data_IF_291107158285
#
_entry.id   IF_291107158285
#
_cell.length_a   1.000
_cell.length_b   1.000
_cell.length_c   1.000
_cell.angle_alpha   90.00
_cell.angle_beta   90.00
_cell.angle_gamma   90.00
#
_symmetry.space_group_name_H-M   'P 1'
#
loop_
_entity.id
_entity.type
_entity.pdbx_description
1 polymer ?
#
# COMPACT_ATOMS: atom_id res chain seq x y z
N UNK A 1 74.00 -5.12 26.01
CA UNK A 1 72.20 -4.78 26.13
C UNK A 1 71.30 -3.96 26.13
N UNK A 2 70.42 -4.23 25.29
CA UNK A 2 69.22 -3.25 25.28
C UNK A 2 67.92 -4.16 25.49
N UNK A 3 66.97 -3.50 26.74
CA UNK A 3 66.05 -4.61 26.44
C UNK A 3 64.73 -3.78 25.69
N UNK A 4 63.82 -4.48 24.80
CA UNK A 4 62.87 -4.56 24.42
C UNK A 4 61.50 -4.11 25.17
N UNK A 5 60.75 -3.29 25.74
CA UNK A 5 59.40 -3.31 26.19
C UNK A 5 58.84 -2.53 26.03
N UNK A 6 57.56 -4.03 25.84
CA UNK A 6 56.56 -3.90 25.22
C UNK A 6 55.21 -3.53 25.91
N UNK A 7 55.09 -2.04 25.47
CA UNK A 7 53.90 -1.68 25.90
C UNK A 7 52.59 -2.01 25.38
N UNK A 8 51.98 -2.74 26.52
CA UNK A 8 50.55 -3.35 25.80
C UNK A 8 49.24 -2.21 26.34
N UNK A 9 48.55 -1.56 25.41
CA UNK A 9 47.54 -0.70 25.66
C UNK A 9 46.09 -1.63 26.19
N UNK A 10 45.57 -1.12 26.99
CA UNK A 10 44.26 -1.55 27.58
C UNK A 10 43.45 -1.54 26.47
N UNK A 11 41.51 -2.06 26.58
CA UNK A 11 40.73 -2.05 25.98
C UNK A 11 40.19 -1.00 25.59
N UNK A 12 40.28 -0.09 26.97
CA UNK A 12 39.64 1.31 26.73
C UNK A 12 40.54 2.39 25.48
N UNK A 13 42.06 2.04 25.92
CA UNK A 13 42.64 3.09 24.96
C UNK A 13 42.16 2.77 23.08
N UNK A 14 41.90 1.12 23.08
CA UNK A 14 41.44 0.96 21.39
C UNK A 14 39.98 1.91 21.43
N UNK A 15 39.08 1.65 21.97
CA UNK A 15 37.97 2.32 22.16
C UNK A 15 38.24 3.60 21.03
N UNK A 16 39.00 4.80 22.47
CA UNK A 16 39.12 6.09 21.96
C UNK A 16 39.72 6.19 20.65
N UNK A 17 40.33 5.46 20.36
CA UNK A 17 41.16 5.70 18.80
C UNK A 17 40.28 5.10 17.82
N UNK A 18 39.66 4.35 18.03
CA UNK A 18 38.50 3.94 17.08
C UNK A 18 37.56 4.90 16.55
N UNK A 19 36.91 5.70 18.06
CA UNK A 19 35.84 6.88 17.90
C UNK A 19 37.09 8.31 17.48
N UNK A 20 38.32 8.31 17.63
CA UNK A 20 39.27 9.76 16.59
C UNK A 20 38.91 9.42 15.35
N UNK A 21 39.27 8.15 15.15
CA UNK A 21 38.99 7.71 13.17
C UNK A 21 37.68 7.76 12.74
N UNK A 22 36.56 7.54 13.37
CA UNK A 22 35.46 8.02 13.15
C UNK A 22 34.72 9.52 12.68
N UNK A 23 35.18 10.08 13.95
CA UNK A 23 35.23 11.82 13.58
C UNK A 23 36.12 12.24 12.55
N UNK A 24 37.58 12.14 12.39
CA UNK A 24 38.12 12.42 11.39
C UNK A 24 37.47 12.14 9.95
N UNK A 25 36.92 10.92 9.74
CA UNK A 25 36.41 10.62 8.25
C UNK A 25 35.20 11.02 8.11
N UNK A 26 34.10 11.43 9.38
CA UNK A 26 33.07 12.20 8.91
C UNK A 26 33.85 13.44 8.55
N UNK A 27 34.30 14.18 8.91
CA UNK A 27 34.74 15.25 8.64
C UNK A 27 35.35 15.91 7.51
N UNK A 28 35.70 14.81 6.10
CA UNK A 28 35.83 15.43 4.91
C UNK A 28 34.82 15.04 3.92
N UNK A 29 33.32 15.47 4.25
CA UNK A 29 32.35 14.96 3.19
C UNK A 29 31.46 16.43 3.74
N UNK A 30 32.09 17.32 3.35
CA UNK A 30 31.71 18.77 3.22
C UNK A 30 32.52 19.62 2.48
N UNK A 31 32.32 20.09 0.83
CA UNK A 31 32.33 20.94 0.07
C UNK A 31 32.62 20.57 -1.61
N UNK A 32 32.18 20.88 -2.15
CA UNK A 32 32.21 21.72 -3.32
C UNK A 32 31.05 21.86 -3.90
N UNK A 33 30.42 23.17 -4.66
CA UNK A 33 29.22 23.49 -5.42
C UNK A 33 29.94 24.67 -6.00
N UNK A 34 29.17 24.45 -7.06
CA UNK A 34 29.40 26.25 -8.38
C UNK A 34 30.14 25.09 -9.45
N UNK A 35 29.95 25.39 -10.16
CA UNK A 35 30.72 25.29 -11.76
C UNK A 35 30.40 24.92 -13.52
N UNK A 36 28.96 25.40 -13.87
CA UNK A 36 28.80 25.94 -15.34
C UNK A 36 30.31 25.19 -16.47
N UNK A 37 29.57 24.04 -17.19
CA UNK A 37 29.28 24.02 -18.75
C UNK A 37 29.38 23.28 -19.49
N UNK A 38 28.89 23.07 -20.51
CA UNK A 38 28.42 21.85 -22.14
C UNK A 38 29.97 21.50 -22.43
N UNK A 39 30.09 20.48 -23.05
CA UNK A 39 31.13 19.83 -23.54
C UNK A 39 30.74 18.24 -24.25
N UNK A 40 31.00 18.06 -25.31
CA UNK A 40 31.25 16.78 -25.60
C UNK A 40 32.67 16.24 -25.92
N UNK A 41 32.82 15.12 -24.59
CA UNK A 41 34.36 14.77 -25.20
C UNK A 41 34.09 13.05 -25.18
N UNK A 42 34.50 12.18 -25.90
CA UNK A 42 34.39 10.77 -26.46
C UNK A 42 34.95 10.05 -25.75
N UNK A 43 34.14 8.60 -25.55
CA UNK A 43 34.61 7.78 -24.82
C UNK A 43 36.23 6.82 -25.74
N UNK A 44 37.29 6.80 -25.02
CA UNK A 44 38.04 5.84 -25.01
C UNK A 44 38.05 4.08 -24.58
N UNK A 45 38.30 3.43 -26.20
CA UNK A 45 38.03 1.71 -26.17
C UNK A 45 39.58 1.29 -25.39
N UNK A 46 38.88 -0.01 -24.77
CA UNK A 46 40.02 -0.91 -24.55
C UNK A 46 39.25 -2.34 -23.87
N UNK A 47 40.00 -3.16 -23.51
CA UNK A 47 39.70 -4.57 -24.47
C UNK A 47 39.15 -5.73 -23.66
N UNK A 48 38.35 -6.75 -24.35
CA UNK A 48 38.12 -7.83 -23.16
C UNK A 48 39.23 -8.86 -23.87
N UNK A 49 39.68 -9.21 -22.75
CA UNK A 49 39.40 -10.99 -22.27
C UNK A 49 39.76 -11.13 -20.59
N UNK A 50 38.80 -12.36 -20.30
CA UNK A 50 39.15 -12.93 -19.42
C UNK A 50 38.57 -14.11 -18.78
N UNK A 51 38.10 -15.00 -19.04
CA UNK A 51 37.15 -16.17 -18.16
C UNK A 51 38.67 -17.39 -17.76
N UNK A 52 38.28 -18.34 -16.91
CA UNK A 52 37.35 -18.52 -15.46
C UNK A 52 37.29 -18.83 -14.44
N UNK A 53 37.07 -19.73 -13.36
CA UNK A 53 36.54 -21.07 -13.50
C UNK A 53 35.05 -21.19 -12.99
N UNK A 54 34.84 -22.39 -13.27
CA UNK A 54 33.16 -23.02 -12.95
C UNK A 54 32.95 -23.38 -12.08
N UNK A 55 32.26 -24.85 -11.71
CA UNK A 55 32.07 -25.82 -10.46
C UNK A 55 31.94 -24.95 -8.72
N UNK A 56 31.21 -25.27 -8.51
CA UNK A 56 30.26 -26.44 -7.55
C UNK A 56 28.87 -26.11 -7.38
N UNK A 57 27.59 -26.53 -7.91
CA UNK A 57 27.22 -28.16 -8.37
C UNK A 57 25.74 -27.94 -8.96
N UNK A 58 25.44 -29.36 -8.99
CA UNK A 58 24.03 -29.84 -9.38
C UNK A 58 23.72 -31.01 -8.84
N UNK A 59 22.55 -31.42 -8.21
CA UNK A 59 21.91 -32.32 -7.53
C UNK A 59 20.79 -32.96 -7.90
N UNK A 60 20.81 -34.42 -8.67
CA UNK A 60 20.02 -34.96 -9.41
C UNK A 60 18.81 -35.59 -9.21
N UNK A 61 18.10 -35.53 -10.34
CA UNK A 61 17.16 -36.64 -10.92
C UNK A 61 15.67 -36.86 -9.62
N UNK A 62 14.84 -36.20 -10.25
CA UNK A 62 13.79 -37.68 -9.56
C UNK A 62 13.12 -37.41 -11.07
N UNK A 63 12.82 -38.40 -11.54
CA UNK A 63 12.19 -38.93 -12.70
C UNK A 63 10.67 -39.50 -12.02
N UNK A 64 9.49 -38.86 -12.57
CA UNK A 64 7.90 -39.29 -12.31
C UNK A 64 7.16 -39.46 -13.65
N UNK A 65 7.38 -40.99 -13.55
CA UNK A 65 6.31 -41.50 -14.97
C UNK A 65 4.95 -41.23 -14.58
N UNK A 66 4.13 -40.34 -15.67
CA UNK A 66 3.10 -40.22 -15.86
C UNK A 66 2.51 -41.01 -17.49
N UNK A 67 2.10 -41.92 -16.73
CA UNK A 67 1.41 -43.09 -17.52
C UNK A 67 0.00 -42.66 -18.03
N UNK A 68 -0.37 -42.24 -19.56
CA UNK A 68 -1.18 -41.88 -19.68
C UNK A 68 -2.35 -42.79 -20.22
N UNK A 69 -3.77 -42.49 -20.10
CA UNK A 69 -4.84 -43.13 -20.80
C UNK A 69 -6.22 -42.30 -20.94
N UNK A 70 -6.36 -41.93 -22.55
CA UNK A 70 -7.53 -41.52 -22.81
C UNK A 70 -9.00 -41.89 -22.74
N UNK A 71 -9.59 -41.20 -22.54
CA UNK A 71 -11.23 -41.67 -22.48
C UNK A 71 -12.22 -40.85 -22.08
N UNK A 72 -13.17 -40.53 -21.95
CA UNK A 72 -14.14 -40.31 -23.39
C UNK A 72 -15.60 -39.13 -22.97
N UNK A 73 -15.55 -38.48 -23.95
CA UNK A 73 -17.25 -37.44 -23.44
C UNK A 73 -18.25 -38.30 -23.71
N UNK A 74 -19.14 -37.63 -23.09
CA UNK A 74 -20.46 -37.35 -23.01
C UNK A 74 -21.09 -36.21 -22.31
N UNK A 75 -22.67 -35.67 -23.47
CA UNK A 75 -23.47 -34.54 -22.70
C UNK A 75 -24.19 -34.99 -21.77
N UNK A 76 -24.90 -34.66 -20.52
CA UNK A 76 -26.17 -34.46 -20.02
C UNK A 76 -26.49 -33.44 -19.45
N UNK A 77 -27.49 -32.54 -20.09
CA UNK A 77 -28.01 -32.00 -18.79
C UNK A 77 -28.48 -31.83 -17.40
N UNK A 78 -28.34 -30.24 -16.63
CA UNK A 78 -28.91 -30.05 -15.16
C UNK A 78 -29.71 -30.70 -14.89
N UNK A 79 -30.30 -30.63 -13.44
CA UNK A 79 -31.35 -30.13 -12.71
C UNK A 79 -31.09 -28.92 -11.86
N UNK A 80 -32.24 -28.47 -11.88
CA UNK A 80 -31.99 -26.91 -10.83
C UNK A 80 -32.67 -27.79 -9.51
N UNK A 81 -32.18 -27.36 -7.97
CA UNK A 81 -32.21 -27.24 -7.09
C UNK A 81 -32.74 -26.04 -6.54
N UNK A 82 -33.95 -26.17 -5.66
CA UNK A 82 -34.27 -24.52 -4.74
C UNK A 82 -34.13 -24.53 -3.44
N UNK A 83 -34.25 -23.20 -3.16
CA UNK A 83 -34.60 -22.83 -1.76
C UNK A 83 -33.71 -22.96 -0.90
N UNK A 84 -33.28 -22.12 -0.21
CA UNK A 84 -32.58 -22.15 0.74
C UNK A 84 -32.79 -20.70 1.51
N UNK A 85 -33.67 -20.61 2.75
CA UNK A 85 -34.60 -19.57 3.11
C UNK A 85 -33.12 -18.74 4.14
N UNK A 86 -33.33 -17.70 4.02
CA UNK A 86 -31.89 -16.90 4.66
C UNK A 86 -32.95 -16.28 6.17
N UNK A 87 -32.32 -17.07 7.08
CA UNK A 87 -33.08 -16.32 8.24
C UNK A 87 -32.14 -15.24 9.26
N UNK A 88 -33.05 -13.68 9.46
CA UNK A 88 -32.35 -12.48 9.29
C UNK A 88 -31.54 -13.07 10.74
N UNK A 89 -30.45 -12.23 11.01
CA UNK A 89 -29.23 -12.60 12.00
C UNK A 89 -28.81 -11.23 12.05
N UNK A 90 -28.62 -10.12 13.11
CA UNK A 90 -28.59 -8.87 12.93
C UNK A 90 -26.82 -8.68 13.12
N UNK A 91 -26.43 -8.17 11.79
CA UNK A 91 -25.55 -7.19 12.09
C UNK A 91 -25.17 -6.03 12.55
N UNK A 92 -24.37 -5.81 14.03
CA UNK A 92 -24.06 -4.49 13.94
C UNK A 92 -23.52 -3.42 13.33
N UNK A 93 -24.21 -2.64 13.30
CA UNK A 93 -23.60 -1.58 12.53
C UNK A 93 -22.75 -0.62 13.42
N UNK A 94 -21.65 -0.19 12.34
CA UNK A 94 -20.81 1.05 13.13
C UNK A 94 -21.74 2.19 13.31
N UNK A 95 -21.32 3.70 14.11
CA UNK A 95 -22.10 4.28 14.69
C UNK A 95 -22.32 5.33 12.79
N UNK A 96 -23.19 5.47 12.03
CA UNK A 96 -23.33 6.27 11.69
C UNK A 96 -23.66 7.97 12.61
N UNK A 97 -22.28 8.64 12.19
CA UNK A 97 -22.59 10.02 12.64
C UNK A 97 -22.74 11.21 11.69
N UNK A 98 -24.44 11.60 12.01
CA UNK A 98 -24.95 11.86 11.56
C UNK A 98 -25.55 13.28 11.97
N UNK A 99 -25.01 14.28 11.13
CA UNK A 99 -25.15 15.67 11.43
C UNK A 99 -26.40 16.19 11.05
N UNK A 100 -27.19 16.78 12.04
CA UNK A 100 -28.41 17.11 11.21
C UNK A 100 -28.31 18.40 10.35
N UNK A 101 -29.75 18.09 9.39
CA UNK A 101 -29.69 19.24 8.56
C UNK A 101 -31.06 19.34 8.64
N UNK A 102 -31.55 20.52 8.64
CA UNK A 102 -33.15 20.97 8.87
C UNK A 102 -33.64 21.84 7.45
N UNK A 103 -34.61 22.17 7.06
CA UNK A 103 -35.18 22.81 5.92
C UNK A 103 -35.52 21.89 5.02
N UNK A 104 -36.73 21.50 4.23
CA UNK A 104 -37.41 20.89 3.10
C UNK A 104 -37.51 22.20 2.51
N UNK A 105 -37.77 21.50 0.95
CA UNK A 105 -38.55 22.35 -0.36
C UNK A 105 -38.48 21.35 -1.16
N UNK A 106 -39.52 21.22 -1.38
CA UNK A 106 -40.04 20.50 -2.67
C UNK A 106 -40.28 21.62 -3.68
N UNK A 107 -39.53 21.04 -5.36
CA UNK A 107 -39.84 21.16 -6.53
C UNK A 107 -39.66 20.62 -7.43
N UNK A 108 -40.53 20.82 -8.87
CA UNK A 108 -40.40 19.71 -9.98
C UNK A 108 -40.00 20.15 -11.02
N UNK A 109 -39.70 19.28 -11.83
CA UNK A 109 -39.81 19.11 -13.24
C UNK A 109 -39.13 20.38 -14.40
N UNK A 110 -37.66 19.98 -15.27
CA UNK A 110 -38.42 19.54 -16.52
C UNK A 110 -37.19 19.69 -17.17
N UNK A 111 -36.35 19.36 -18.36
CA UNK A 111 -35.45 19.12 -19.56
C UNK A 111 -35.17 20.50 -20.02
N UNK A 112 -33.93 20.34 -20.71
CA UNK A 112 -33.05 20.18 -21.52
C UNK A 112 -31.52 20.35 -21.82
N UNK A 113 -30.87 20.16 -22.47
CA UNK A 113 -29.65 19.73 -22.43
C UNK A 113 -28.45 20.65 -22.91
N UNK A 114 -27.08 20.44 -22.47
CA UNK A 114 -26.07 21.32 -22.72
C UNK A 114 -24.72 20.94 -22.36
N UNK A 115 -23.42 20.33 -23.09
CA UNK A 115 -22.60 20.05 -22.66
C UNK A 115 -21.89 21.00 -21.78
N UNK A 116 -21.14 21.02 -20.89
CA UNK A 116 -20.58 21.93 -20.43
C UNK A 116 -19.87 21.56 -18.59
N UNK A 117 -18.27 21.53 -18.49
CA UNK A 117 -17.83 21.22 -17.06
C UNK A 117 -17.96 22.32 -16.69
N UNK A 118 -19.68 22.04 -15.48
CA UNK A 118 -19.73 22.86 -13.65
C UNK A 118 -20.41 21.89 -13.35
N UNK A 119 -19.87 21.47 -12.84
CA UNK A 119 -20.04 20.82 -11.02
C UNK A 119 -19.33 21.21 -9.93
N UNK A 120 -19.00 22.66 -10.21
CA UNK A 120 -18.77 23.62 -8.68
C UNK A 120 -20.20 23.68 -8.38
N UNK A 121 -20.69 22.71 -6.97
CA UNK A 121 -21.79 23.93 -6.36
C UNK A 121 -22.20 22.08 -5.20
N UNK A 122 -21.58 21.70 -4.12
CA UNK A 122 -22.86 21.56 -3.00
C UNK A 122 -21.73 22.30 -1.45
N UNK A 123 -23.12 23.06 -1.24
CA UNK A 123 -22.73 23.63 -0.17
C UNK A 123 -21.60 24.55 0.16
N UNK A 124 -21.71 25.52 -0.47
CA UNK A 124 -21.19 27.26 -0.46
C UNK A 124 -20.81 28.01 -1.46
N UNK A 125 -21.49 29.38 -1.33
CA UNK A 125 -21.18 30.34 -2.87
C UNK A 125 -20.16 30.17 -2.73
N UNK A 126 -19.46 30.98 -3.78
CA UNK A 126 -18.41 31.01 -4.19
C UNK A 126 -17.51 31.95 -3.45
N UNK A 127 -16.26 31.82 -3.07
CA UNK A 127 -15.29 32.45 -1.68
C UNK A 127 -15.65 33.82 -1.70
N UNK A 128 -15.70 34.73 -0.97
CA UNK A 128 -15.36 35.89 -0.77
C UNK A 128 -13.70 36.06 -1.11
N UNK A 129 -13.55 37.37 -1.77
CA UNK A 129 -12.42 38.38 -2.31
C UNK A 129 -11.62 38.05 -0.54
N UNK A 130 -10.61 37.97 -0.64
CA UNK A 130 -9.55 37.30 0.56
C UNK A 130 -10.06 36.54 2.02
N UNK A 131 -11.22 35.76 1.71
CA UNK A 131 -11.89 34.78 2.47
C UNK A 131 -10.59 33.65 2.55
N UNK A 132 -10.29 33.17 3.53
CA UNK A 132 -9.65 31.84 3.66
C UNK A 132 -10.38 30.57 3.89
N UNK A 133 -10.12 29.94 3.13
CA UNK A 133 -10.79 28.61 2.92
C UNK A 133 -10.35 27.40 2.94
N UNK A 134 -10.61 26.31 3.45
CA UNK A 134 -9.88 24.50 3.89
C UNK A 134 -10.99 24.02 3.44
N UNK A 135 -10.65 23.51 1.69
CA UNK A 135 -10.86 22.53 1.25
C UNK A 135 -10.89 20.90 2.06
N UNK A 136 -11.63 20.32 2.25
CA UNK A 136 -11.91 19.04 2.89
C UNK A 136 -11.74 18.16 1.88
N UNK A 137 -11.06 17.51 1.00
CA UNK A 137 -11.04 16.50 0.15
C UNK A 137 -11.60 15.06 0.34
N UNK A 138 -12.44 15.20 -1.08
CA UNK A 138 -13.04 13.34 -0.33
C UNK A 138 -13.22 12.72 -1.52
N UNK A 139 -13.03 11.29 -2.09
CA UNK A 139 -12.87 10.53 -0.85
C UNK A 139 -11.10 11.19 0.02
N UNK A 140 -10.78 10.43 1.17
CA UNK A 140 -9.71 10.37 1.71
C UNK A 140 -9.32 9.32 2.73
N UNK A 141 -8.56 9.06 3.84
CA UNK A 141 -8.70 8.32 4.97
C UNK A 141 -8.29 6.84 4.62
N UNK A 142 -8.88 5.76 5.09
CA UNK A 142 -8.89 4.48 5.19
C UNK A 142 -9.68 4.05 3.89
N UNK A 143 -8.99 3.07 3.52
CA UNK A 143 -9.72 2.43 2.28
C UNK A 143 -9.99 1.19 3.19
N UNK A 144 -11.23 0.28 2.15
CA UNK A 144 -11.41 -0.62 2.54
C UNK A 144 -10.47 -2.31 3.16
N UNK A 145 -9.19 -1.72 2.26
CA UNK A 145 -8.41 -2.75 2.08
C UNK A 145 -7.66 -3.26 3.66
N UNK A 146 -7.56 -1.46 3.71
CA UNK A 146 -6.95 -0.76 5.47
C UNK A 146 -7.94 -1.17 6.68
N UNK A 147 -8.91 -0.68 6.67
CA UNK A 147 -9.77 -1.18 7.55
C UNK A 147 -9.98 -2.64 7.60
N UNK A 148 -10.05 -3.29 6.89
CA UNK A 148 -10.46 -5.30 7.17
C UNK A 148 -9.04 -5.40 7.42
N UNK A 149 -7.73 -4.91 7.54
CA UNK A 149 -6.52 -5.22 7.82
C UNK A 149 -6.44 -5.22 9.29
N UNK A 150 -7.04 -3.90 9.75
CA UNK A 150 -6.97 -3.27 10.99
C UNK A 150 -7.87 -4.16 11.66
N UNK A 151 -9.29 -3.97 11.20
CA UNK A 151 -10.12 -5.34 11.80
C UNK A 151 -9.67 -6.28 12.18
N UNK A 152 -8.78 -7.22 10.78
CA UNK A 152 -8.36 -8.46 11.44
C UNK A 152 -7.56 -8.20 12.13
N UNK A 153 -6.32 -7.69 12.51
CA UNK A 153 -5.71 -7.72 13.98
C UNK A 153 -6.46 -7.42 15.27
N UNK A 154 -7.51 -6.30 15.35
CA UNK A 154 -8.25 -6.49 15.89
C UNK A 154 -8.83 -7.33 17.14
N UNK A 155 -9.76 -7.87 16.06
CA UNK A 155 -10.94 -9.43 16.02
C UNK A 155 -9.56 -10.51 16.72
N UNK A 156 -8.38 -10.81 16.36
CA UNK A 156 -7.50 -11.39 16.58
C UNK A 156 -6.98 -11.36 18.37
N UNK A 157 -6.80 -10.12 18.40
CA UNK A 157 -6.50 -9.42 19.77
C UNK A 157 -8.11 -10.01 21.05
N UNK A 158 -9.02 -9.31 20.06
CA UNK A 158 -10.35 -9.52 21.24
C UNK A 158 -10.09 -11.12 21.29
N UNK A 159 -10.17 -11.91 20.03
CA UNK A 159 -10.40 -13.03 20.58
C UNK A 159 -9.30 -13.92 21.49
N UNK A 160 -8.04 -13.93 20.89
CA UNK A 160 -6.85 -14.89 21.53
C UNK A 160 -6.28 -13.80 22.41
N UNK A 161 -5.16 -14.74 23.34
CA UNK A 161 -4.58 -14.13 24.42
C UNK A 161 -3.22 -13.44 23.78
N UNK A 162 -2.67 -12.22 23.75
CA UNK A 162 -1.52 -11.65 23.13
C UNK A 162 -0.23 -12.49 24.07
N UNK A 163 0.57 -12.74 22.90
CA UNK A 163 0.91 -11.45 21.74
C UNK A 163 0.18 -12.38 20.46
N UNK A 164 0.39 -11.46 19.31
CA UNK A 164 -0.74 -11.78 18.48
C UNK A 164 0.58 -11.51 16.89
N UNK A 165 1.49 -12.31 16.42
CA UNK A 165 2.50 -11.69 15.62
C UNK A 165 1.66 -11.89 14.15
N UNK A 166 2.57 -10.26 13.55
CA UNK A 166 2.27 -9.88 12.21
C UNK A 166 3.06 -9.25 11.34
N UNK A 167 3.02 -10.19 10.20
CA UNK A 167 4.44 -9.86 9.29
C UNK A 167 4.15 -8.69 8.83
N UNK A 168 5.04 -7.84 9.14
CA UNK A 168 4.86 -6.30 8.41
C UNK A 168 4.71 -5.48 9.28
N UNK A 169 4.78 -4.51 9.56
CA UNK A 169 3.35 -3.45 9.84
C UNK A 169 1.69 -3.38 9.16
N UNK A 170 0.78 -3.92 9.19
CA UNK A 170 -0.34 -4.48 9.06
C UNK A 170 -0.63 -3.45 7.82
N UNK A 171 -0.32 -2.10 7.88
CA UNK A 171 -0.78 -1.15 6.72
C UNK A 171 0.68 0.08 7.58
N UNK A 172 0.98 0.51 5.93
CA UNK A 172 1.96 1.71 6.52
C UNK A 172 1.76 3.00 6.76
N UNK A 173 1.37 3.42 8.59
CA UNK A 173 0.84 4.10 9.53
C UNK A 173 1.21 3.87 10.67
N UNK A 174 2.38 4.88 11.10
CA UNK A 174 3.32 4.36 12.43
C UNK A 174 1.92 4.70 13.90
N UNK A 175 1.15 5.28 13.89
CA UNK A 175 0.07 5.52 14.81
C UNK A 175 -0.72 4.09 14.99
N UNK A 176 -1.06 3.95 13.88
CA UNK A 176 -1.63 2.73 14.07
C UNK A 176 -0.75 1.26 13.82
N UNK A 177 0.10 1.33 14.17
CA UNK A 177 0.94 0.12 14.10
C UNK A 177 1.29 0.23 16.04
N UNK A 178 1.75 1.49 16.62
CA UNK A 178 1.60 1.67 17.93
C UNK A 178 0.55 1.32 18.50
N UNK A 179 -0.80 1.85 18.32
CA UNK A 179 -2.20 1.67 18.94
C UNK A 179 -2.37 0.06 18.65
N UNK A 180 -1.73 -0.47 18.03
CA UNK A 180 -2.36 -2.21 17.94
C UNK A 180 -0.83 -2.95 18.95
N UNK A 181 0.20 -2.71 18.85
CA UNK A 181 1.47 -3.16 19.68
C UNK A 181 1.14 -2.77 21.26
N UNK A 182 -0.12 -1.53 21.52
CA UNK A 182 -0.02 -1.05 23.33
C UNK A 182 -0.95 -2.16 23.16
N UNK A 183 -1.97 -3.02 22.39
CA UNK A 183 -2.96 -3.72 22.75
C UNK A 183 -2.36 -5.17 22.50
N UNK A 184 -0.81 -5.61 21.95
CA UNK A 184 -0.61 -6.47 22.34
C UNK A 184 0.12 -7.35 20.85
N UNK A 185 0.15 -6.69 19.84
CA UNK A 185 0.38 -6.80 18.81
C UNK A 185 2.02 -6.88 18.80
N UNK A 186 2.29 -8.14 17.65
CA UNK A 186 3.57 -7.72 17.69
C UNK A 186 4.13 -7.79 16.54
N UNK A 187 4.72 -6.91 15.48
CA UNK A 187 5.45 -6.44 14.35
C UNK A 187 6.38 -6.81 13.94
N UNK A 188 7.00 -8.42 13.24
CA UNK A 188 7.96 -9.29 12.92
C UNK A 188 8.45 -9.22 11.37
N UNK A 189 9.65 -9.56 11.11
CA UNK A 189 9.96 -9.30 9.99
C UNK A 189 10.85 -10.80 9.03
N UNK A 190 11.48 -11.28 10.75
CA UNK A 190 11.40 -13.41 10.32
C UNK A 190 10.43 -13.71 11.02
N UNK A 191 9.74 -14.89 10.24
CA UNK A 191 8.58 -15.81 10.53
C UNK A 191 9.65 -16.35 11.67
N UNK A 192 10.61 -16.74 11.63
CA UNK A 192 11.40 -17.64 13.04
C UNK A 192 11.39 -17.16 14.26
N UNK A 193 11.06 -15.84 14.32
CA UNK A 193 10.40 -14.95 15.96
C UNK A 193 9.30 -15.49 16.58
N UNK A 194 8.42 -15.95 15.41
CA UNK A 194 7.09 -17.14 15.76
C UNK A 194 7.11 -18.04 16.29
N UNK A 195 6.60 -18.60 17.26
CA UNK A 195 6.74 -19.77 18.26
C UNK A 195 6.13 -20.42 17.68
N UNK A 196 6.17 -21.99 17.33
CA UNK A 196 5.31 -22.76 16.67
C UNK A 196 4.32 -23.04 16.89
N UNK A 197 2.91 -22.96 16.35
CA UNK A 197 1.62 -23.33 16.57
C UNK A 197 1.33 -22.07 17.15
N UNK A 198 1.51 -21.08 17.14
CA UNK A 198 1.08 -19.98 17.50
C UNK A 198 0.22 -19.00 16.06
N UNK A 199 -0.61 -17.61 16.29
CA UNK A 199 -1.36 -17.10 15.50
C UNK A 199 -0.12 -16.29 14.67
N UNK A 200 0.10 -16.02 13.42
CA UNK A 200 0.91 -15.19 12.09
C UNK A 200 -0.42 -14.71 10.98
N UNK A 201 -0.22 -13.24 11.28
CA UNK A 201 -1.32 -12.82 10.65
C UNK A 201 -0.39 -11.71 9.32
N UNK A 202 -0.70 -12.23 8.45
CA UNK A 202 -0.27 -11.75 6.55
C UNK A 202 -0.64 -9.78 6.92
N UNK A 203 0.41 -9.60 6.27
CA UNK A 203 0.35 -7.57 6.25
C UNK A 203 -0.60 -7.31 5.26
N UNK A 204 -2.21 -6.10 5.41
CA UNK A 204 -2.95 -5.69 4.16
C UNK A 204 -2.06 -5.79 2.59
N UNK A 205 -0.41 -5.67 2.29
CA UNK A 205 0.47 -5.57 1.27
C UNK A 205 0.55 -6.84 0.78
N UNK A 206 0.24 -7.72 1.32
CA UNK A 206 0.57 -9.47 0.74
C UNK A 206 1.75 -9.75 1.43
N UNK A 207 1.92 -11.46 1.04
CA UNK A 207 3.13 -11.72 1.61
C UNK A 207 3.22 -12.65 0.38
N UNK A 208 4.90 -13.13 0.47
CA UNK A 208 5.15 -14.51 -0.74
C UNK A 208 4.96 -15.53 -0.40
N UNK A 209 4.97 -16.59 -1.61
CA UNK A 209 4.54 -18.06 -1.59
C UNK A 209 5.42 -18.77 -0.17
N UNK A 210 6.96 -18.30 -0.33
CA UNK A 210 7.98 -18.69 0.89
C UNK A 210 7.87 -18.52 1.84
N UNK A 211 6.85 -17.77 2.47
CA UNK A 211 6.74 -16.85 3.56
C UNK A 211 5.52 -18.10 4.19
N UNK A 212 4.95 -18.08 3.42
CA UNK A 212 3.56 -19.07 3.76
C UNK A 212 3.68 -20.32 4.02
N UNK A 213 4.96 -20.72 2.97
CA UNK A 213 5.44 -22.33 3.09
C UNK A 213 6.17 -22.51 4.82
N UNK A 214 7.09 -21.62 5.13
CA UNK A 214 7.58 -21.03 6.19
C UNK A 214 6.36 -21.60 7.35
N UNK A 215 5.27 -20.46 7.58
CA UNK A 215 3.82 -20.72 8.29
C UNK A 215 3.84 -22.37 8.77
N UNK A 216 3.60 -22.61 7.61
CA UNK A 216 3.22 -24.13 7.35
C UNK A 216 3.80 -25.14 7.93
N UNK A 217 5.22 -25.17 7.89
CA UNK A 217 6.31 -25.70 8.22
C UNK A 217 6.11 -25.52 9.91
N UNK A 218 6.53 -24.66 10.53
CA UNK A 218 6.04 -23.84 12.00
C UNK A 218 4.68 -24.52 12.69
N UNK A 219 3.68 -25.01 11.12
CA UNK A 219 2.29 -25.06 12.03
C UNK A 219 1.78 -23.68 12.59
N UNK A 220 2.05 -22.58 12.15
CA UNK A 220 1.31 -21.26 12.76
C UNK A 220 -0.14 -21.23 11.99
N UNK A 221 -1.13 -20.94 12.93
CA UNK A 221 -2.35 -20.12 12.14
C UNK A 221 -2.15 -19.02 11.53
N UNK A 222 -1.95 -19.39 10.41
CA UNK A 222 -2.01 -18.48 9.08
C UNK A 222 -3.47 -17.41 9.36
N UNK A 223 -3.35 -16.23 9.45
CA UNK A 223 -4.28 -15.46 8.64
C UNK A 223 -4.18 -13.93 8.14
N UNK A 224 -4.75 -14.15 7.06
CA UNK A 224 -4.43 -13.66 5.42
C UNK A 224 -5.19 -12.27 5.71
N UNK A 225 -4.55 -11.39 6.05
CA UNK A 225 -5.47 -9.74 5.96
C UNK A 225 -4.97 -9.06 4.69
N UNK A 226 -4.21 -9.59 3.95
CA UNK A 226 -3.96 -9.28 2.45
C UNK A 226 -4.89 -8.71 1.37
N UNK A 227 -4.90 -7.22 1.09
CA UNK A 227 -6.10 -6.18 0.36
C UNK A 227 -6.91 -7.50 -0.92
N UNK A 228 -8.07 -7.30 -0.71
CA UNK A 228 -8.29 -8.33 -2.36
C UNK A 228 -8.03 -8.14 -3.41
N UNK A 229 -7.56 -6.66 -3.84
CA UNK A 229 -7.19 -6.02 -4.91
C UNK A 229 -5.40 -6.30 -5.04
N UNK A 230 -4.95 -6.48 -3.78
CA UNK A 230 -3.54 -7.39 -4.03
C UNK A 230 -3.31 -8.47 -4.58
N UNK A 231 -3.99 -9.20 -3.49
CA UNK A 231 -4.36 -10.90 -3.90
C UNK A 231 -5.01 -10.60 -5.51
N UNK A 232 -5.95 -10.26 -5.91
CA UNK A 232 -6.18 -9.97 -7.11
C UNK A 232 -4.21 -9.99 -8.73
N UNK A 233 -3.39 -9.38 -8.28
CA UNK A 233 -2.72 -9.28 -9.27
C UNK A 233 -1.43 -10.24 -8.52
N UNK A 234 -1.69 -10.32 -7.37
CA UNK A 234 -0.82 -11.96 -7.06
C UNK A 234 -1.64 -13.12 -7.94
N UNK A 235 -2.76 -13.40 -7.99
CA UNK A 235 -3.45 -14.09 -9.25
C UNK A 235 -3.30 -14.19 -10.43
N UNK A 236 -3.16 -13.10 -11.13
CA UNK A 236 -2.84 -13.08 -12.32
C UNK A 236 -1.67 -13.21 -12.88
N UNK A 237 -0.82 -12.78 -11.51
CA UNK A 237 1.12 -13.09 -11.88
C UNK A 237 1.02 -14.84 -11.82
N UNK A 238 0.39 -15.66 -10.95
CA UNK A 238 0.30 -16.98 -11.00
C UNK A 238 0.40 -17.27 -12.26
N UNK A 239 -1.61 -16.61 -13.00
CA UNK A 239 -2.21 -17.06 -13.83
C UNK A 239 -1.23 -16.91 -14.82
N UNK A 240 -0.79 -16.37 -15.32
CA UNK A 240 -0.24 -15.51 -16.99
C UNK A 240 1.32 -16.26 -16.51
N UNK A 241 2.32 -16.82 -15.42
CA UNK A 241 3.32 -17.23 -15.75
C UNK A 241 3.06 -18.88 -16.04
N UNK A 242 1.64 -19.17 -15.30
CA UNK A 242 1.31 -21.20 -15.79
C UNK A 242 1.16 -20.64 -17.47
N UNK A 243 0.27 -20.16 -18.12
CA UNK A 243 0.36 -19.54 -19.21
C UNK A 243 1.57 -19.36 -20.44
N UNK A 244 2.44 -19.44 -19.89
CA UNK A 244 4.10 -19.10 -20.31
C UNK A 244 3.82 -17.69 -20.56
N UNK A 245 3.59 -16.64 -20.05
CA UNK A 245 3.85 -14.99 -19.99
C UNK A 245 5.41 -14.79 -19.20
N UNK A 246 6.27 -13.79 -19.68
CA UNK A 246 6.59 -13.12 -19.19
C UNK A 246 5.74 -11.95 -18.60
N UNK A 247 6.37 -11.86 -17.02
CA UNK A 247 5.37 -10.51 -16.17
C UNK A 247 6.05 -9.46 -16.06
N UNK A 248 5.98 -8.43 -17.10
CA UNK A 248 6.54 -6.89 -16.24
C UNK A 248 5.69 -6.30 -14.70
N UNK A 249 6.65 -6.15 -14.15
CA UNK A 249 6.08 -5.67 -12.72
C UNK A 249 6.44 -4.39 -12.74
N UNK A 250 5.54 -3.28 -12.83
CA UNK A 250 5.40 -1.79 -12.65
C UNK A 250 5.55 -1.72 -11.02
N UNK A 251 6.83 -1.38 -10.37
CA UNK A 251 6.31 -1.01 -9.18
C UNK A 251 7.56 -0.65 -8.19
N UNK A 252 8.20 -0.37 -7.02
CA UNK A 252 9.09 0.31 -6.56
C UNK A 252 9.76 -1.10 -5.88
N UNK A 253 11.17 -1.89 -6.42
CA UNK A 253 11.39 -2.75 -5.86
C UNK A 253 11.70 -3.35 -4.73
N UNK A 254 11.81 -2.44 -3.98
CA UNK A 254 12.16 -2.47 -2.51
C UNK A 254 10.90 -2.43 -1.57
N UNK A 255 9.71 -2.15 -2.11
CA UNK A 255 8.16 -2.43 -1.19
C UNK A 255 7.86 -3.42 -1.09
N UNK A 256 7.41 -3.60 -0.10
CA UNK A 256 6.91 -5.26 0.54
C UNK A 256 6.05 -6.18 -0.51
N UNK A 257 4.65 -5.10 -1.26
CA UNK A 257 3.92 -5.26 -2.16
C UNK A 257 5.33 -5.70 -3.23
N UNK A 258 5.40 -5.46 -4.03
CA UNK A 258 6.27 -5.54 -4.76
C UNK A 258 6.82 -6.87 -4.83
N UNK A 259 8.30 -7.00 -3.46
CA UNK A 259 8.69 -8.26 -2.95
C UNK A 259 7.61 -9.28 -3.16
N UNK A 260 6.04 -9.24 -2.73
CA UNK A 260 5.28 -9.98 -2.45
C UNK A 260 4.90 -11.10 -4.12
N UNK A 261 4.54 -9.55 -5.03
CA UNK A 261 4.03 -9.68 -6.00
C UNK A 261 5.20 -10.73 -7.02
N UNK A 262 5.80 -10.29 -6.76
CA UNK A 262 7.64 -11.14 -7.58
C UNK A 262 7.63 -12.40 -7.24
N UNK A 263 7.41 -12.37 -6.13
CA UNK A 263 8.02 -14.00 -5.61
C UNK A 263 6.72 -14.71 -6.04
N UNK A 264 5.46 -14.90 -6.54
CA UNK A 264 4.22 -15.36 -6.83
C UNK A 264 4.86 -16.17 -8.24
N UNK A 265 5.86 -15.70 -8.91
CA UNK A 265 6.28 -16.26 -10.01
C UNK A 265 7.97 -15.38 -10.61
N UNK A 266 8.76 -15.58 -9.61
CA UNK A 266 10.49 -14.98 -9.78
C UNK A 266 10.96 -15.21 -10.89
N UNK A 267 10.96 -16.34 -11.78
CA UNK A 267 11.52 -16.81 -12.89
C UNK A 267 10.66 -16.07 -14.15
N UNK A 268 9.81 -15.92 -13.86
CA UNK A 268 9.53 -15.04 -14.92
C UNK A 268 8.92 -13.62 -14.93
N UNK A 269 9.08 -12.94 -13.69
CA UNK A 269 8.58 -11.41 -13.39
C UNK A 269 9.95 -10.41 -13.27
N UNK A 270 9.41 -9.31 -14.14
CA UNK A 270 10.63 -8.61 -14.29
C UNK A 270 10.04 -6.97 -13.60
N UNK A 271 11.21 -6.34 -12.59
CA UNK A 271 10.65 -5.27 -11.81
C UNK A 271 11.03 -3.60 -12.62
N UNK A 272 9.91 -3.19 -13.37
CA UNK A 272 10.26 -2.11 -13.53
C UNK A 272 9.96 -0.84 -13.04
N UNK A 273 11.01 0.64 -12.78
CA UNK A 273 10.12 1.58 -11.58
C UNK A 273 10.36 2.94 -12.34
N UNK A 274 10.63 2.76 -13.87
CA UNK A 274 10.77 4.30 -14.97
C UNK A 274 10.86 3.70 -16.21
N UNK A 275 11.27 4.95 -17.33
CA UNK A 275 10.95 4.69 -18.50
C UNK A 275 12.46 3.85 -19.31
N UNK A 276 13.39 4.27 -18.58
CA UNK A 276 14.56 3.95 -19.54
C UNK A 276 14.86 2.02 -19.21
N UNK A 277 14.23 1.71 -18.01
CA UNK A 277 14.22 0.11 -17.40
C UNK A 277 13.57 -0.72 -19.08
N UNK A 278 12.26 -0.14 -19.38
CA UNK A 278 11.63 -0.86 -20.03
C UNK A 278 12.48 -1.06 -21.46
N UNK A 279 13.32 -0.17 -21.78
CA UNK A 279 14.26 -0.36 -22.80
C UNK A 279 15.29 -1.06 -22.80
N UNK A 280 16.38 -1.65 -21.76
CA UNK A 280 17.00 -2.50 -20.98
C UNK A 280 15.97 -3.94 -21.33
N UNK A 281 14.72 -4.11 -21.54
CA UNK A 281 14.22 -5.09 -21.07
C UNK A 281 13.93 -6.51 -22.37
N UNK A 282 14.96 -7.75 -22.51
CA UNK A 282 15.31 -8.21 -23.36
C UNK A 282 14.65 -9.61 -24.30
N UNK A 283 13.10 -8.41 -23.90
CA UNK A 283 11.98 -9.46 -25.07
C UNK A 283 11.74 -8.76 -26.43
N UNK A 284 11.31 -9.32 -27.19
CA UNK A 284 10.96 -9.85 -28.51
C UNK A 284 9.50 -9.59 -28.57
N UNK A 285 9.09 -9.14 -30.23
CA UNK A 285 7.25 -9.45 -30.27
C UNK A 285 6.81 -10.80 -30.28
N UNK A 286 8.04 -12.00 -30.28
CA UNK A 286 7.65 -13.44 -30.03
C UNK A 286 7.20 -13.69 -28.43
N UNK A 287 7.74 -13.22 -27.82
CA UNK A 287 7.31 -13.25 -26.28
C UNK A 287 6.19 -13.25 -25.98
N UNK A 288 5.25 -14.01 -25.26
CA UNK A 288 3.72 -13.56 -24.82
C UNK A 288 4.14 -12.68 -23.43
N UNK A 289 3.87 -11.04 -23.58
CA UNK A 289 4.10 -10.44 -22.45
C UNK A 289 2.73 -9.97 -21.57
N UNK A 290 2.98 -9.95 -20.46
CA UNK A 290 1.65 -9.02 -19.28
C UNK A 290 1.95 -8.49 -18.63
N UNK A 291 1.95 -7.61 -18.46
CA UNK A 291 2.13 -6.20 -17.47
C UNK A 291 0.98 -6.30 -16.25
N UNK A 292 1.75 -5.96 -15.16
CA UNK A 292 0.93 -5.88 -13.51
C UNK A 292 1.58 -4.37 -13.15
N UNK A 293 0.91 -4.02 -12.07
CA UNK A 293 1.38 -2.58 -11.67
C UNK A 293 1.33 -2.80 -9.99
N UNK A 294 1.92 -2.16 -9.01
CA UNK A 294 1.72 -2.10 -7.73
C UNK A 294 -0.04 -0.96 -7.58
N UNK A 295 -0.06 -1.50 -6.81
CA UNK A 295 -1.73 -0.70 -6.52
C UNK A 295 -1.58 0.72 -6.30
N UNK A 296 -0.39 1.09 -5.63
CA UNK A 296 -0.77 2.27 -4.97
C UNK A 296 0.75 3.72 -5.76
N UNK A 297 0.67 3.40 -6.80
CA UNK A 297 1.51 4.65 -8.17
C UNK A 297 0.81 5.49 -8.05
N UNK A 298 1.61 6.58 -8.46
CA UNK A 298 1.12 7.34 -9.36
C UNK A 298 0.30 6.99 -10.82
N UNK A 299 -0.90 7.85 -10.89
CA UNK A 299 -1.59 7.33 -12.13
C UNK A 299 -0.53 8.06 -13.40
N UNK A 300 -0.06 9.43 -13.12
CA UNK A 300 0.54 10.11 -14.33
C UNK A 300 1.62 9.19 -14.57
N UNK A 301 2.87 8.78 -13.73
CA UNK A 301 3.83 8.33 -13.83
C UNK A 301 3.31 6.94 -14.25
N UNK A 302 2.54 6.27 -14.03
CA UNK A 302 2.02 4.42 -14.55
C UNK A 302 1.70 5.17 -15.91
N UNK A 303 0.87 6.01 -16.40
CA UNK A 303 0.29 6.09 -17.63
C UNK A 303 1.85 6.48 -18.68
N UNK A 304 2.52 6.93 -18.51
CA UNK A 304 4.13 7.48 -19.14
C UNK A 304 4.47 5.97 -19.37
N UNK A 305 5.36 5.59 -17.80
CA UNK A 305 5.45 3.96 -18.52
C UNK A 305 4.33 3.04 -19.02
N UNK A 306 3.23 2.65 -18.68
CA UNK A 306 2.65 2.17 -19.55
C UNK A 306 2.82 2.47 -21.05
N UNK A 307 2.99 3.63 -21.59
CA UNK A 307 3.04 4.39 -23.17
C UNK A 307 3.68 3.77 -23.44
N UNK A 308 4.85 3.90 -22.65
CA UNK A 308 6.56 3.46 -23.44
C UNK A 308 6.72 1.48 -23.32
N UNK A 309 5.88 1.68 -22.64
CA UNK A 309 5.62 -0.25 -22.45
C UNK A 309 4.97 -0.37 -23.64
N UNK A 310 3.87 -0.16 -24.03
CA UNK A 310 2.91 -0.31 -25.29
C UNK A 310 3.54 0.00 -26.59
N UNK A 311 4.83 1.05 -26.86
CA UNK A 311 5.14 1.52 -27.60
C UNK A 311 6.51 0.56 -28.24
N UNK A 312 7.01 -0.24 -27.40
CA UNK A 312 7.90 -1.38 -27.27
C UNK A 312 7.74 -2.60 -27.74
N UNK A 313 5.96 -2.58 -27.42
CA UNK A 313 5.52 -4.25 -26.66
C UNK A 313 4.10 -3.70 -27.09
N UNK A 314 3.82 -3.55 -28.57
CA UNK A 314 2.12 -3.54 -28.70
C UNK A 314 1.53 -4.68 -28.72
N UNK A 315 1.90 -5.63 -28.55
CA UNK A 315 0.89 -6.73 -28.26
C UNK A 315 0.53 -7.36 -26.53
N UNK A 316 1.16 -6.67 -25.58
CA UNK A 316 1.44 -6.71 -24.07
C UNK A 316 -0.23 -6.34 -23.54
N UNK A 317 -0.66 -7.44 -23.15
CA UNK A 317 -1.37 -8.01 -22.26
C UNK A 317 -1.38 -7.44 -20.67
N UNK A 318 -2.98 -7.20 -20.63
CA UNK A 318 -2.86 -6.53 -18.62
C UNK A 318 -4.05 -7.20 -18.28
N UNK A 319 -4.26 -6.20 -16.75
CA UNK A 319 -5.41 -7.23 -16.35
C UNK A 319 -7.08 -5.75 -16.99
N UNK A 320 -8.22 -6.25 -17.49
CA UNK A 320 -8.79 -4.96 -17.89
C UNK A 320 -9.07 -4.01 -17.37
N UNK A 321 -8.99 -4.84 -15.73
CA UNK A 321 -9.83 -3.27 -14.90
C UNK A 321 -8.16 -2.73 -13.92
N UNK A 322 -7.40 -3.02 -15.03
CA UNK A 322 -5.91 -2.29 -13.68
C UNK A 322 -6.02 -2.98 -12.81
N UNK A 323 -4.45 -2.57 -12.27
CA UNK A 323 -4.10 -2.80 -11.24
C UNK A 323 -3.86 -2.20 -10.11
N UNK A 324 -3.55 -0.64 -10.55
CA UNK A 324 -3.94 0.24 -9.53
C UNK A 324 -5.68 0.50 -9.02
N UNK A 325 -5.14 0.68 -7.45
CA UNK A 325 -6.56 0.17 -7.21
C UNK A 325 -7.82 1.39 -6.72
N UNK A 326 -9.11 1.09 -6.82
CA UNK A 326 -9.94 2.12 -6.88
C UNK A 326 -9.12 3.42 -6.16
N UNK A 327 -9.03 2.93 -4.36
CA UNK A 327 -8.84 3.85 -3.59
C UNK A 327 -7.67 5.12 -3.83
N UNK A 328 -6.53 3.99 -4.62
CA UNK A 328 -5.61 5.37 -5.08
C UNK A 328 -5.85 6.27 -5.99
N UNK A 329 -6.98 5.17 -7.17
CA UNK A 329 -7.44 6.27 -8.19
C UNK A 329 -8.73 7.39 -7.76
N UNK A 330 -9.38 7.27 -6.82
CA UNK A 330 -9.97 8.15 -6.48
C UNK A 330 -9.63 9.51 -5.49
N UNK A 331 -8.35 8.90 -4.78
CA UNK A 331 -8.20 9.78 -3.91
C UNK A 331 -6.91 11.02 -4.62
N UNK A 332 -6.35 10.13 -6.10
CA UNK A 332 -5.96 11.57 -6.69
C UNK A 332 -6.58 12.28 -7.38
N UNK A 333 -7.57 11.40 -8.14
CA UNK A 333 -8.33 12.09 -9.02
C UNK A 333 -8.87 13.15 -7.96
N UNK A 334 -9.67 12.83 -6.76
CA UNK A 334 -10.41 13.63 -6.00
C UNK A 334 -9.43 15.61 -5.69
N UNK A 335 -7.80 15.19 -5.31
CA UNK A 335 -7.31 15.84 -4.79
C UNK A 335 -6.73 16.82 -6.75
N UNK A 336 -6.45 16.61 -7.63
CA UNK A 336 -5.77 16.46 -8.72
C UNK A 336 -7.15 17.58 -9.24
N UNK A 337 -8.01 17.55 -8.63
CA UNK A 337 -9.57 18.52 -9.37
C UNK A 337 -9.58 19.71 -8.58
N UNK A 338 -8.78 19.93 -7.20
CA UNK A 338 -8.79 20.76 -6.53
C UNK A 338 -7.41 21.97 -5.65
N UNK A 339 -6.24 20.88 -5.83
CA UNK A 339 -5.15 21.46 -5.61
C UNK A 339 -5.01 22.59 -6.03
N UNK A 340 -5.40 22.86 -7.69
CA UNK A 340 -5.09 24.16 -8.55
C UNK A 340 -5.43 25.66 -8.32
N UNK A 341 -6.54 25.22 -7.19
CA UNK A 341 -7.31 26.15 -6.73
C UNK A 341 -6.66 26.71 -5.16
N UNK A 342 -5.80 26.04 -5.34
CA UNK A 342 -5.43 26.06 -3.50
C UNK A 342 -3.66 26.17 -3.95
N UNK A 343 -2.94 27.22 -2.55
CA UNK A 343 -2.15 27.94 -2.36
C UNK A 343 -1.18 26.40 -1.47
N UNK A 344 -1.69 25.73 -1.32
CA UNK A 344 -1.09 24.19 -0.24
C UNK A 344 -2.02 23.51 -0.14
N UNK A 345 -1.27 22.51 -0.33
CA UNK A 345 -1.86 20.87 -0.26
C UNK A 345 -1.52 20.05 0.84
N UNK A 346 -2.12 19.70 2.21
CA UNK A 346 -1.93 19.43 3.11
C UNK A 346 -2.42 17.78 3.20
N UNK A 347 -1.28 16.68 2.65
CA UNK A 347 -1.62 15.20 2.79
C UNK A 347 -1.38 14.73 4.62
N UNK A 348 -2.09 13.84 5.10
CA UNK A 348 -2.21 13.47 6.23
C UNK A 348 -1.44 12.02 6.11
N UNK A 349 -0.21 11.76 6.52
CA UNK A 349 0.13 10.42 6.43
C UNK A 349 1.47 9.90 6.65
N UNK A 350 2.01 8.65 7.05
CA UNK A 350 3.48 8.38 7.20
C UNK A 350 4.35 8.45 5.57
N UNK A 351 5.71 9.03 6.24
CA UNK A 351 6.39 9.07 5.43
C UNK A 351 7.04 7.94 4.50
N UNK A 352 6.29 6.36 5.32
CA UNK A 352 6.26 5.33 4.89
C UNK A 352 5.55 4.95 3.50
N UNK A 353 4.51 5.71 3.59
CA UNK A 353 3.73 4.99 2.53
C UNK A 353 3.57 5.47 1.68
N UNK A 354 3.70 4.76 0.77
CA UNK A 354 3.47 4.76 -0.94
C UNK A 354 2.56 5.53 -1.73
N UNK A 355 1.00 5.43 -1.26
CA UNK A 355 -0.13 6.29 -1.27
C UNK A 355 -0.29 7.77 -1.33
N UNK A 356 0.71 7.87 0.33
CA UNK A 356 0.51 9.26 0.60
C UNK A 356 1.54 10.01 0.01
N UNK A 357 3.01 9.49 -0.22
CA UNK A 357 3.81 10.19 -1.18
C UNK A 357 3.45 10.66 -2.52
N UNK A 358 2.63 9.93 -3.23
CA UNK A 358 1.78 9.85 -4.46
C UNK A 358 0.61 10.88 -4.71
N UNK A 359 0.18 11.14 -3.30
CA UNK A 359 -0.79 12.13 -3.13
C UNK A 359 0.25 13.82 -3.30
N UNK A 360 0.65 13.57 -2.34
CA UNK A 360 1.88 14.97 -2.23
C UNK A 360 2.69 15.67 -3.78
N UNK A 361 3.20 14.41 -4.28
CA UNK A 361 3.58 14.30 -5.77
C UNK A 361 1.99 14.64 -6.68
N UNK A 362 1.27 14.11 -6.70
CA UNK A 362 0.52 14.46 -7.76
C UNK A 362 0.21 16.12 -7.95
N UNK A 363 -0.07 16.74 -6.52
CA UNK A 363 -0.18 18.15 -6.19
C UNK A 363 1.31 18.79 -6.74
N UNK A 364 2.11 18.66 -6.35
CA UNK A 364 3.28 19.26 -6.85
C UNK A 364 3.20 19.21 -8.42
N UNK A 365 2.99 17.89 -9.12
CA UNK A 365 3.46 18.26 -10.78
C UNK A 365 1.89 18.89 -11.55
N UNK A 366 1.13 19.15 -10.48
CA UNK A 366 -0.18 20.04 -10.94
C UNK A 366 0.61 21.87 -10.81
N UNK A 367 1.67 22.02 -10.03
CA UNK A 367 2.49 23.10 -9.42
C UNK A 367 1.54 23.74 -8.24
N UNK A 368 0.90 23.14 -7.18
CA UNK A 368 0.27 23.26 -6.33
C UNK A 368 1.35 23.01 -4.94
N UNK A 369 2.08 23.62 -4.23
CA UNK A 369 2.69 23.25 -3.17
C UNK A 369 2.32 22.07 -2.18
N UNK A 370 2.78 21.29 -1.40
CA UNK A 370 2.28 19.84 -1.16
C UNK A 370 3.29 19.44 -0.05
N UNK A 371 2.98 19.47 1.37
CA UNK A 371 3.55 18.80 2.30
C UNK A 371 2.74 17.53 2.42
N UNK A 372 3.72 16.33 3.10
CA UNK A 372 3.53 15.24 4.00
C UNK A 372 3.71 15.04 4.77
N UNK A 373 2.46 15.26 5.87
CA UNK A 373 2.65 15.10 7.54
C UNK A 373 1.88 14.35 8.27
N UNK A 374 2.57 13.45 9.27
CA UNK A 374 1.92 12.25 9.51
C UNK A 374 0.81 12.67 11.18
N UNK A 375 1.28 13.43 11.66
CA UNK A 375 -0.07 14.52 12.80
C UNK A 375 0.05 16.01 12.59
N UNK A 376 -0.65 16.80 13.03
CA UNK A 376 -0.54 17.76 12.98
C UNK A 376 0.34 18.58 14.44
N UNK A 377 0.90 17.45 14.99
CA UNK A 377 2.10 18.14 15.66
C UNK A 377 3.21 18.18 14.91
N UNK A 378 3.37 17.49 13.64
CA UNK A 378 4.58 17.48 13.10
C UNK A 378 4.23 19.03 11.84
N UNK A 379 3.53 19.48 11.88
CA UNK A 379 3.30 20.60 10.81
C UNK A 379 4.06 21.78 11.31
N UNK A 380 4.57 22.41 10.84
CA UNK A 380 5.16 23.95 10.35
C UNK A 380 3.86 25.13 10.35
N UNK A 381 3.58 25.58 11.29
CA UNK A 381 2.08 26.54 10.73
C UNK A 381 3.15 27.92 10.24
N UNK A 382 4.11 28.08 10.31
CA UNK A 382 4.98 29.52 9.77
C UNK A 382 4.61 29.27 8.65
N UNK A 383 4.05 27.83 7.77
CA UNK A 383 4.00 27.81 6.45
C UNK A 383 2.97 28.41 6.01
N UNK A 384 1.89 28.79 6.99
CA UNK A 384 0.48 28.99 6.78
C UNK A 384 0.54 30.89 6.14
N UNK A 385 1.81 31.31 6.17
CA UNK A 385 1.72 32.69 6.18
C UNK A 385 1.16 33.01 4.54
N UNK A 386 0.94 34.18 4.23
CA UNK A 386 -0.05 34.21 3.21
C UNK A 386 -1.04 33.35 2.24
N UNK A 387 -1.37 31.92 2.69
CA UNK A 387 -1.85 30.83 2.27
C UNK A 387 -3.25 31.29 2.64
N UNK A 388 -4.06 31.27 1.63
CA UNK A 388 -5.60 31.59 1.55
C UNK A 388 -6.55 30.53 1.44
N UNK A 389 -6.01 29.37 0.60
CA UNK A 389 -6.51 28.47 0.30
C UNK A 389 -5.95 27.08 0.47
N UNK A 390 -6.61 26.26 1.31
CA UNK A 390 -5.95 24.57 1.74
C UNK A 390 -6.47 23.88 1.34
N UNK A 391 -5.93 22.38 -0.09
CA UNK A 391 -6.49 21.51 -0.23
C UNK A 391 -6.03 20.64 1.14
N UNK A 392 -6.76 20.13 1.76
CA UNK A 392 -6.68 18.97 3.28
C UNK A 392 -7.44 17.71 2.70
N UNK A 393 -5.85 16.48 2.62
CA UNK A 393 -6.41 15.31 2.06
C UNK A 393 -5.72 14.48 3.32
N UNK A 394 -5.72 12.69 3.05
CA UNK A 394 -5.24 11.91 3.75
C UNK A 394 -5.38 10.71 3.20
N UNK A 395 -4.28 9.86 3.52
CA UNK A 395 -3.80 8.69 2.82
C UNK A 395 -4.50 7.64 3.16
N UNK A 396 -4.04 6.48 2.31
CA UNK A 396 -5.34 5.65 2.43
C UNK A 396 -4.67 4.55 3.98
N UNK A 397 -4.11 4.97 4.23
CA UNK A 397 -3.74 4.27 5.70
C UNK A 397 -3.97 5.40 6.83
N UNK A 398 -4.28 6.26 6.76
CA UNK A 398 -4.53 7.48 7.96
C UNK A 398 -6.06 7.27 8.23
N UNK A 399 -5.50 7.20 9.83
CA UNK A 399 -7.08 7.54 10.45
C UNK A 399 -7.67 8.49 10.47
N UNK A 400 -9.41 8.58 10.65
CA UNK A 400 -9.60 9.83 10.02
C UNK A 400 -9.53 11.33 11.13
N UNK A 401 -9.51 10.47 12.45
CA UNK A 401 -8.92 11.45 13.69
C UNK A 401 -8.24 12.15 13.45
N UNK A 402 -6.74 12.22 13.00
CA UNK A 402 -5.50 12.55 12.64
C UNK A 402 -6.07 14.07 11.47
N UNK A 403 -6.93 13.40 10.23
CA UNK A 403 -7.66 14.39 9.67
C UNK A 403 -8.31 15.79 10.27
N UNK A 404 -9.04 14.85 11.29
CA UNK A 404 -9.98 15.78 11.98
C UNK A 404 -9.40 16.89 13.03
N UNK A 405 -8.10 16.25 13.36
CA UNK A 405 -7.17 17.44 14.01
C UNK A 405 -6.58 18.80 13.18
N UNK A 406 -6.32 18.63 11.92
CA UNK A 406 -6.43 19.56 11.03
C UNK A 406 -7.13 20.60 11.16
N UNK A 407 -8.56 19.89 10.90
CA UNK A 407 -9.62 20.88 9.84
C UNK A 407 -9.73 21.80 11.73
N UNK A 408 -9.79 21.07 13.33
CA UNK A 408 -10.27 21.48 14.05
C UNK A 408 -8.81 22.44 14.35
N UNK A 409 -8.08 22.50 14.66
CA UNK A 409 -6.60 23.07 14.30
C UNK A 409 -6.93 24.80 13.03
N UNK A 410 -7.32 24.33 12.10
CA UNK A 410 -7.08 25.00 11.02
C UNK A 410 -8.42 26.00 10.97
N UNK A 411 -9.48 25.31 11.56
CA UNK A 411 -10.83 26.42 10.98
C UNK A 411 -10.98 27.20 12.62
N UNK A 412 -10.15 26.91 13.50
CA UNK A 412 -10.20 27.77 14.79
C UNK A 412 -9.08 29.44 14.75
N UNK A 413 -9.43 30.14 15.41
CA UNK A 413 -8.26 31.06 15.83
C UNK A 413 -7.17 30.76 15.87
N UNK A 414 -6.06 30.98 16.08
CA UNK A 414 -5.56 32.06 14.89
C UNK A 414 -5.77 32.48 13.61
N UNK A 415 -6.11 30.44 12.89
CA UNK A 415 -5.87 31.00 11.53
C UNK A 415 -7.15 31.01 10.72
N UNK A 416 -8.65 30.67 11.33
CA UNK A 416 -10.04 30.94 10.74
C UNK A 416 -10.32 30.76 9.35
N UNK A 417 -9.50 29.66 8.91
CA UNK A 417 -10.18 28.96 7.69
C UNK A 417 -12.01 28.22 7.44
N UNK A 418 -12.49 28.81 6.85
CA UNK A 418 -13.56 28.53 6.23
C UNK A 418 -13.44 27.14 5.51
N UNK A 419 -14.12 26.45 6.50
CA UNK A 419 -14.06 24.85 6.13
C UNK A 419 -15.45 24.67 5.04
N UNK A 420 -14.78 23.67 3.90
CA UNK A 420 -15.79 23.57 2.57
C UNK A 420 -15.39 22.31 2.63
N UNK A 421 -16.45 21.06 2.29
CA UNK A 421 -16.01 19.64 1.98
C UNK A 421 -16.04 19.53 0.54
N UNK A 422 -15.43 18.85 -0.01
CA UNK A 422 -15.52 18.79 -1.61
C UNK A 422 -15.12 16.74 -2.16
N UNK A 423 -16.23 16.82 -2.72
CA UNK A 423 -16.35 15.79 -3.04
C UNK A 423 -16.77 15.20 -4.53
N UNK A 424 -15.91 15.40 -4.97
CA UNK A 424 -16.29 14.98 -7.14
C UNK A 424 -16.23 13.58 -6.91
N UNK A 425 -16.01 13.03 -5.99
CA UNK A 425 -15.81 11.47 -6.55
C UNK A 425 -16.45 10.38 -5.76
N UNK A 426 -17.37 9.70 -5.89
CA UNK A 426 -17.83 8.90 -5.21
C UNK A 426 -17.86 8.00 -4.99
N UNK A 427 -16.89 7.49 -3.82
CA UNK A 427 -16.35 6.24 -3.22
C UNK A 427 -17.33 4.65 -3.27
N UNK A 428 -17.07 4.01 -3.87
CA UNK A 428 -18.33 2.80 -3.91
C UNK A 428 -17.28 1.57 -3.00
N UNK A 429 -17.21 1.92 -2.10
CA UNK A 429 -16.96 1.17 -1.07
C UNK A 429 -16.86 -0.51 -1.36
N UNK A 430 -15.71 -1.78 -0.95
CA UNK A 430 -16.41 -2.70 -1.71
C UNK A 430 -17.13 -3.31 -0.06
N UNK A 431 -17.69 -4.16 0.20
CA UNK A 431 -18.40 -4.89 1.46
C UNK A 431 -17.39 -6.44 1.40
N UNK A 432 -16.22 -6.03 1.58
CA UNK A 432 -15.21 -7.08 2.10
C UNK A 432 -15.50 -7.58 3.48
N UNK A 433 -15.55 -8.95 3.78
CA UNK A 433 -15.50 -9.08 5.33
C UNK A 433 -14.01 -9.06 5.53
N UNK A 434 -13.91 -10.25 6.91
CA UNK A 434 -13.11 -10.25 7.51
C UNK A 434 -12.28 -11.88 7.05
N UNK A 435 -10.78 -12.36 6.65
CA UNK A 435 -10.55 -13.25 6.22
C UNK A 435 -11.64 -14.92 6.44
N UNK A 436 -12.05 -14.99 6.15
CA UNK A 436 -12.99 -16.43 6.21
C UNK A 436 -12.31 -17.61 7.13
N UNK A 437 -11.25 -17.73 7.34
CA UNK A 437 -10.57 -18.65 8.02
C UNK A 437 -10.50 -17.83 9.61
N UNK A 438 -10.43 -16.77 9.93
CA UNK A 438 -10.84 -15.73 11.32
C UNK A 438 -12.59 -16.29 11.26
N UNK A 439 -12.83 -15.80 10.33
CA UNK A 439 -14.57 -16.27 10.18
C UNK A 439 -14.71 -17.81 11.08
N UNK A 440 -14.47 -18.39 10.84
CA UNK A 440 -14.40 -19.67 10.76
C UNK A 440 -14.11 -20.13 12.23
N UNK A 441 -12.86 -19.75 12.73
CA UNK A 441 -12.59 -19.28 13.97
C UNK A 441 -13.49 -18.56 15.19
N UNK A 442 -14.26 -17.36 14.65
CA UNK A 442 -14.89 -16.46 15.31
C UNK A 442 -16.51 -17.86 15.52
N UNK A 443 -16.77 -18.16 14.62
CA UNK A 443 -18.11 -18.97 14.80
C UNK A 443 -17.89 -20.83 15.91
N UNK A 444 -16.72 -20.93 15.64
CA UNK A 444 -16.15 -22.45 16.35
C UNK A 444 -16.45 -22.26 17.96
N UNK A 445 -15.31 -21.24 17.79
CA UNK A 445 -15.62 -20.37 19.87
C UNK A 445 -17.10 -20.04 20.31
N UNK A 446 -17.88 -19.25 19.37
CA UNK A 446 -19.18 -18.83 19.72
C UNK A 446 -20.03 -20.22 19.67
N UNK A 447 -19.81 -21.23 19.51
CA UNK A 447 -20.40 -22.28 19.67
C UNK A 447 -19.89 -22.76 20.92
N UNK A 448 -18.59 -22.70 21.43
CA UNK A 448 -18.08 -23.41 23.12
C UNK A 448 -18.42 -22.75 23.62
N UNK A 449 -18.40 -21.12 23.33
CA UNK A 449 -18.87 -20.33 24.55
C UNK A 449 -20.34 -20.56 24.97
N UNK A 450 -21.16 -21.00 24.10
CA UNK A 450 -22.67 -21.18 23.26
C UNK A 450 -22.91 -22.56 24.41
N UNK A 451 -22.34 -23.43 24.42
CA UNK A 451 -22.68 -24.89 25.44
C UNK A 451 -22.32 -25.13 26.28
N UNK A 452 -20.64 -23.86 26.85
CA UNK A 452 -20.67 -23.89 28.16
C UNK A 452 -21.78 -22.98 29.01
N UNK A 453 -22.57 -21.90 28.53
CA UNK A 453 -23.29 -21.28 29.28
C UNK A 453 -24.68 -21.79 29.17
N UNK A 454 -24.93 -22.90 28.74
CA UNK A 454 -25.88 -23.99 28.36
C UNK A 454 -26.01 -25.03 29.66
N UNK A 455 -24.37 -25.21 29.64
CA UNK A 455 -24.42 -26.35 31.01
C UNK A 455 -24.57 -25.63 32.13
N UNK A 456 -23.71 -24.35 32.34
CA UNK A 456 -23.69 -23.41 33.74
C UNK A 456 -25.21 -22.84 33.57
N UNK A 457 -26.17 -22.80 33.08
CA UNK A 457 -27.62 -23.14 33.46
C UNK A 457 -28.44 -24.16 33.70
N UNK A 458 -27.94 -25.43 33.69
CA UNK A 458 -28.70 -26.30 33.97
C UNK A 458 -28.39 -27.38 35.28
N UNK A 459 -27.13 -26.48 35.70
CA UNK A 459 -26.23 -26.83 37.17
C UNK A 459 -26.52 -25.96 38.00
#
# INVERSE_FOLDING_TARGET
>A
MAGAVRITHGPLERCLLVILLFILTKAQCKRVDHGLRRGHLRAPDFPADRRPPAVVQTVDHWSVRLGGKKKGGRNSRGKSCSNFSFLNGAVRQSPEWRLQQEGGGQCSSSASGGCGCKNMAQNGGAPKEGEKVLYLVSPRGFCKGVSRAIDTVEECLQMFKPPIYVKHKIVHNDIVCKQLEEKGAIFIEDVNEVPDGNILIYSAHGISPQIRELAKKKKLIEIDATCPLVNKVHMYVQMKAKEGYKIILIGYKNHVEVIGTFNEAPESTYVVQNIEQIDELPFTEKDKLFYVTQTTLSMDDCSLIVKRLKEKFPHIETIPSGSICYATTNRQTALNQICQECDLTIVVGSQSSSNAKKLAYSSQLRNTPAVLVNSVDDFDFSSLKDVKRIALTSAASTPEELTQKFVEVLTKEPFGYTLRLFEPVQENVPKWKLPKNLMGLIEERRREQGAQNTQNTQG
#
